data_IF_403559918773
#
_entry.id   IF_403559918773
#
_cell.length_a   1.000
_cell.length_b   1.000
_cell.length_c   1.000
_cell.angle_alpha   90.00
_cell.angle_beta   90.00
_cell.angle_gamma   90.00
#
_symmetry.space_group_name_H-M   'P 1'
#
loop_
_entity.id
_entity.type
_entity.pdbx_description
1 polymer ?
#
# COMPACT_ATOMS: atom_id res chain seq x y z
N UNK A 1 7.27 -26.17 5.04
CA UNK A 1 6.35 -27.44 4.97
C UNK A 1 4.95 -27.13 5.04
N UNK A 2 3.89 -27.02 5.94
CA UNK A 2 2.78 -26.96 6.15
C UNK A 2 2.29 -25.96 5.60
N UNK A 3 3.11 -24.38 5.51
CA UNK A 3 2.62 -23.16 5.46
C UNK A 3 3.35 -22.60 4.04
N UNK A 4 4.09 -23.67 3.36
CA UNK A 4 4.42 -23.53 1.69
C UNK A 4 3.02 -24.21 0.97
N UNK A 5 2.79 -25.38 1.56
CA UNK A 5 1.81 -25.95 0.96
C UNK A 5 0.46 -25.45 0.98
N UNK A 6 0.03 -24.81 2.30
CA UNK A 6 -1.02 -24.13 2.28
C UNK A 6 -0.86 -22.79 1.40
N UNK A 7 -0.09 -22.31 1.20
CA UNK A 7 0.75 -20.55 0.45
C UNK A 7 0.18 -21.05 -1.16
N UNK A 8 0.52 -22.85 -1.70
CA UNK A 8 1.29 -23.01 -2.59
C UNK A 8 -0.66 -23.47 -3.50
N UNK A 9 -1.28 -23.71 -2.70
CA UNK A 9 -2.22 -24.40 -2.90
C UNK A 9 -3.63 -23.41 -3.34
N UNK A 10 -3.35 -22.12 -2.45
CA UNK A 10 -3.57 -20.59 -2.14
C UNK A 10 -3.68 -20.12 -3.59
N UNK A 11 -2.65 -20.31 -4.09
CA UNK A 11 -1.84 -19.48 -5.44
C UNK A 11 -2.45 -20.63 -6.57
N UNK A 12 -2.68 -22.10 -6.23
CA UNK A 12 -3.08 -22.33 -7.50
C UNK A 12 -4.44 -22.27 -7.60
N UNK A 13 -5.43 -21.28 -6.40
CA UNK A 13 -6.79 -21.19 -6.57
C UNK A 13 -7.30 -19.76 -7.67
N UNK A 14 -6.47 -18.28 -7.69
CA UNK A 14 -6.47 -17.47 -8.35
C UNK A 14 -5.70 -17.23 -9.71
N UNK A 15 -6.11 -16.93 -10.47
CA UNK A 15 -6.02 -16.78 -12.07
C UNK A 15 -4.92 -15.81 -11.91
N UNK A 16 -4.62 -14.90 -11.57
CA UNK A 16 -3.00 -14.21 -11.16
C UNK A 16 -2.53 -14.28 -9.23
N UNK A 17 -2.00 -14.82 -8.62
CA UNK A 17 -1.78 -14.74 -7.62
C UNK A 17 -0.77 -14.00 -6.97
N UNK A 18 -0.13 -13.44 -8.51
CA UNK A 18 0.90 -11.99 -8.41
C UNK A 18 0.12 -10.37 -8.46
N UNK A 19 -1.34 -10.71 -8.43
CA UNK A 19 -1.71 -9.55 -8.50
C UNK A 19 -1.50 -8.62 -7.19
N UNK A 20 -1.41 -6.92 -7.97
CA UNK A 20 -1.07 -5.90 -7.27
C UNK A 20 -2.24 -5.59 -6.19
N UNK A 21 -2.94 -5.96 -5.16
CA UNK A 21 -3.87 -5.41 -4.48
C UNK A 21 -3.92 -4.20 -3.93
N UNK A 22 -2.81 -3.11 -3.86
CA UNK A 22 -2.78 -2.02 -3.73
C UNK A 22 -1.79 -1.52 -3.88
N UNK A 23 -1.75 -0.11 -4.58
CA UNK A 23 -0.40 0.79 -4.48
C UNK A 23 -0.49 1.96 -4.72
N UNK A 24 0.41 2.84 -4.24
CA UNK A 24 0.64 4.02 -3.96
C UNK A 24 1.30 4.74 -5.83
N UNK A 25 0.92 5.81 -5.96
CA UNK A 25 1.50 5.98 -7.36
C UNK A 25 2.07 7.80 -7.29
N UNK A 26 2.72 7.93 -8.04
CA UNK A 26 3.23 9.78 -8.18
C UNK A 26 2.02 10.85 -7.83
N UNK A 27 1.28 10.07 -8.85
CA UNK A 27 -0.34 10.71 -8.60
C UNK A 27 -0.72 11.24 -7.54
N UNK A 28 -0.96 10.16 -6.91
CA UNK A 28 -1.73 10.11 -5.26
C UNK A 28 -1.25 10.83 -4.53
N UNK A 29 0.12 10.73 -4.30
CA UNK A 29 1.21 11.12 -3.59
C UNK A 29 0.88 12.69 -3.91
N UNK A 30 0.87 13.25 -5.37
CA UNK A 30 0.54 14.63 -5.98
C UNK A 30 -0.77 15.02 -5.34
N UNK A 31 -1.90 14.24 -5.37
CA UNK A 31 -2.87 14.84 -4.72
C UNK A 31 -3.19 15.17 -3.36
N UNK A 32 -2.56 14.22 -2.42
CA UNK A 32 -2.52 14.64 -1.26
C UNK A 32 -1.67 15.52 -0.89
N UNK A 33 -0.40 15.86 -1.21
CA UNK A 33 0.37 17.11 -1.27
C UNK A 33 -0.12 18.11 -1.65
N UNK A 34 -1.14 18.60 -2.56
CA UNK A 34 -2.04 19.62 -3.42
C UNK A 34 -3.22 19.63 -2.05
N UNK A 35 -4.09 18.84 -1.91
CA UNK A 35 -4.72 18.77 -1.02
C UNK A 35 -4.23 19.52 0.33
N UNK A 36 -3.53 18.99 1.23
CA UNK A 36 -2.80 18.98 2.08
C UNK A 36 -1.86 21.09 2.35
N UNK A 37 -1.10 21.48 1.04
CA UNK A 37 -0.53 22.77 1.41
C UNK A 37 -1.60 23.50 0.07
N UNK A 38 -2.41 22.86 -0.34
CA UNK A 38 -3.22 23.98 -1.26
C UNK A 38 -2.68 24.72 -2.33
N UNK A 39 -2.99 25.72 -2.02
CA UNK A 39 -2.04 26.76 -3.12
C UNK A 39 -0.95 27.00 -3.03
N UNK A 40 -0.11 26.92 -1.83
CA UNK A 40 1.54 26.95 -1.99
C UNK A 40 2.34 25.35 -2.53
N UNK A 41 1.27 24.55 -2.73
CA UNK A 41 1.99 23.50 -3.05
C UNK A 41 2.75 24.07 -4.95
N UNK A 42 2.09 25.12 -5.21
CA UNK A 42 2.42 26.00 -7.19
C UNK A 42 4.20 26.13 -6.66
N UNK A 43 4.37 26.35 -5.70
CA UNK A 43 6.09 26.80 -5.62
C UNK A 43 6.67 25.64 -5.02
N UNK A 44 6.48 24.07 -5.50
CA UNK A 44 7.45 23.21 -4.67
C UNK A 44 7.96 22.77 -6.24
N UNK A 45 9.51 22.77 -6.09
CA UNK A 45 10.35 22.24 -7.12
C UNK A 45 10.37 20.96 -7.27
N UNK A 46 10.77 19.71 -8.36
CA UNK A 46 10.80 18.44 -8.52
C UNK A 46 11.53 18.12 -7.55
N UNK A 47 12.89 18.75 -7.16
CA UNK A 47 13.47 18.13 -5.96
C UNK A 47 12.28 18.19 -4.66
N UNK A 48 11.86 18.81 -4.27
CA UNK A 48 10.64 19.02 -3.40
C UNK A 48 9.96 17.81 -3.58
N UNK A 49 9.38 17.11 -4.61
CA UNK A 49 8.42 16.14 -5.18
C UNK A 49 9.06 15.16 -5.13
N UNK A 50 10.38 14.85 -5.46
CA UNK A 50 11.21 13.39 -5.46
C UNK A 50 11.37 13.14 -3.81
N UNK A 51 11.77 14.39 -3.00
CA UNK A 51 12.07 13.98 -1.76
C UNK A 51 10.68 13.57 -0.69
N UNK A 52 9.54 14.35 -1.26
CA UNK A 52 7.90 13.65 -0.78
C UNK A 52 8.47 12.64 -1.12
N UNK A 53 8.34 11.82 -2.10
CA UNK A 53 8.10 10.34 -2.68
C UNK A 53 9.72 9.35 -1.72
N UNK A 54 10.43 10.07 -1.01
CA UNK A 54 11.73 9.14 -0.89
C UNK A 54 11.26 8.98 0.29
N UNK A 55 10.78 9.81 1.15
CA UNK A 55 10.47 10.07 2.12
C UNK A 55 8.87 9.38 2.40
N UNK A 56 8.13 9.56 2.03
CA UNK A 56 7.00 8.09 1.99
C UNK A 56 7.53 6.59 2.01
N UNK A 57 8.60 6.81 0.78
CA UNK A 57 8.89 5.31 0.47
C UNK A 57 9.85 4.83 1.80
N UNK A 58 10.45 5.31 2.66
CA UNK A 58 11.13 5.32 3.85
C UNK A 58 9.89 4.70 4.58
N UNK A 59 9.14 5.86 4.80
CA UNK A 59 8.25 5.66 6.21
C UNK A 59 7.03 4.80 5.79
N UNK A 60 6.70 3.71 4.88
CA UNK A 60 6.22 2.64 3.98
C UNK A 60 7.23 1.73 4.05
N UNK A 61 8.56 1.56 3.96
CA UNK A 61 9.64 0.43 4.52
C UNK A 61 9.70 0.76 5.98
N UNK A 62 9.58 1.46 6.72
CA UNK A 62 9.64 1.56 8.10
C UNK A 62 8.51 0.98 9.32
N UNK A 63 8.02 1.76 8.85
CA UNK A 63 6.63 1.56 9.99
C UNK A 63 5.30 0.63 9.34
N UNK A 64 5.15 0.53 8.43
CA UNK A 64 4.24 -0.54 7.90
C UNK A 64 5.24 -2.02 8.41
N UNK A 65 4.89 -2.96 9.38
CA UNK A 65 4.80 -4.10 9.47
C UNK A 65 3.89 -4.17 8.52
N UNK A 66 4.20 -4.99 7.40
CA UNK A 66 2.82 -5.29 6.33
C UNK A 66 2.36 -6.54 7.01
N UNK A 67 2.67 -7.33 8.04
CA UNK A 67 1.67 -8.45 8.89
C UNK A 67 0.60 -7.77 9.59
N UNK A 68 0.80 -6.15 10.18
CA UNK A 68 -0.43 -6.00 11.02
C UNK A 68 -0.95 -4.96 10.22
N UNK A 69 -0.75 -4.88 8.63
CA UNK A 69 -1.78 -4.42 7.93
C UNK A 69 -2.48 -5.48 7.08
N UNK A 70 -2.00 -6.45 7.04
CA UNK A 70 -2.79 -7.89 6.53
C UNK A 70 -3.49 -8.55 7.62
N UNK A 71 -3.09 -8.45 9.06
CA UNK A 71 -4.09 -9.00 10.16
C UNK A 71 -5.01 -8.40 10.55
N UNK A 72 -5.31 -7.29 9.84
CA UNK A 72 -6.43 -5.91 10.23
C UNK A 72 -7.06 -6.28 9.06
N UNK A 73 -6.90 -6.32 7.83
CA UNK A 73 -7.40 -6.36 6.74
C UNK A 73 -7.88 -7.73 6.39
N UNK A 74 -7.51 -8.62 7.05
CA UNK A 74 -8.12 -10.25 7.01
C UNK A 74 -9.01 -10.17 8.51
N UNK A 75 -9.11 -9.81 9.33
CA UNK A 75 -10.05 -9.64 10.41
C UNK A 75 -11.31 -9.13 9.85
N UNK A 76 -11.22 -7.65 8.75
CA UNK A 76 -11.92 -6.91 8.49
C UNK A 76 -13.12 -7.95 7.39
N UNK A 77 -12.00 -8.65 6.89
CA UNK A 77 -12.76 -9.73 5.66
C UNK A 77 -13.13 -10.68 6.23
N UNK A 78 -12.87 -10.88 7.38
CA UNK A 78 -13.67 -12.54 7.95
C UNK A 78 -15.23 -11.63 8.69
N UNK A 79 -14.55 -10.47 8.91
CA UNK A 79 -16.67 -9.74 9.19
C UNK A 79 -17.03 -10.13 8.56
N UNK A 80 -17.01 -9.49 7.34
CA UNK A 80 -17.46 -9.27 6.35
C UNK A 80 -18.47 -10.27 5.54
N UNK A 81 -17.22 -11.23 5.55
CA UNK A 81 -17.35 -12.94 5.33
C UNK A 81 -18.31 -13.45 5.65
N UNK A 82 -18.81 -13.33 7.26
CA UNK A 82 -19.62 -14.23 7.81
C UNK A 82 -20.74 -13.45 8.55
N UNK A 83 -21.08 -12.41 7.24
CA UNK A 83 -22.61 -11.57 7.36
C UNK A 83 -23.39 -12.08 7.02
#
# INVERSE_FOLDING_TARGET
MVHDEFVTTLCGRLPDPSEVVYVVTMRDLLAAIALRLQEECLHLTAEDLFLARDELRAMLGHYLDERELFDLALDQWEIVRNQ
#
